data_IF_111664603114
#
_entry.id   IF_111664603114
#
_cell.length_a   1.000
_cell.length_b   1.000
_cell.length_c   1.000
_cell.angle_alpha   90.00
_cell.angle_beta   90.00
_cell.angle_gamma   90.00
#
_symmetry.space_group_name_H-M   'P 1'
#
loop_
_entity.id
_entity.type
_entity.pdbx_description
1 polymer ?
#
# COMPACT_ATOMS: atom_id res chain seq x y z
N UNK A 1 24.75 -81.68 -3.72
CA UNK A 1 25.66 -81.00 -3.06
C UNK A 1 25.56 -79.80 -3.15
N UNK A 2 25.38 -78.66 -1.92
CA UNK A 2 25.95 -77.82 -2.02
C UNK A 2 25.96 -76.26 -3.03
N UNK A 3 25.59 -75.07 -2.85
CA UNK A 3 24.86 -74.10 -1.88
C UNK A 3 25.48 -72.74 -2.73
N UNK A 4 23.91 -72.17 -2.39
CA UNK A 4 24.87 -70.52 -2.54
C UNK A 4 24.41 -69.89 -4.42
N UNK A 5 24.14 -68.54 -4.13
CA UNK A 5 23.73 -67.91 -3.12
C UNK A 5 23.39 -66.66 -3.63
N UNK A 6 22.57 -65.54 -3.33
CA UNK A 6 22.25 -63.93 -3.28
C UNK A 6 22.63 -62.79 -4.67
N UNK A 7 21.52 -62.66 -4.78
CA UNK A 7 21.31 -61.46 -4.65
C UNK A 7 20.14 -60.79 -5.96
N UNK A 8 19.44 -60.43 -5.37
CA UNK A 8 17.95 -59.75 -5.89
C UNK A 8 18.09 -57.96 -5.54
N UNK A 9 18.76 -57.61 -6.10
CA UNK A 9 19.25 -55.89 -5.78
C UNK A 9 17.74 -55.10 -5.82
N UNK A 10 16.80 -55.31 -5.01
CA UNK A 10 15.28 -54.22 -5.28
C UNK A 10 16.08 -52.76 -5.01
N UNK A 11 15.83 -52.16 -6.06
CA UNK A 11 15.94 -50.10 -6.24
C UNK A 11 14.89 -49.88 -5.06
N UNK A 12 15.02 -49.79 -3.64
CA UNK A 12 13.79 -49.23 -3.30
C UNK A 12 14.14 -47.70 -3.47
N UNK A 13 13.61 -46.98 -4.43
CA UNK A 13 13.63 -45.37 -4.13
C UNK A 13 13.13 -44.90 -3.15
N UNK A 14 13.87 -43.67 -2.60
CA UNK A 14 13.42 -43.49 -1.64
C UNK A 14 12.27 -42.83 -1.34
N UNK A 15 11.53 -42.57 -0.22
CA UNK A 15 10.80 -42.69 0.41
C UNK A 15 10.90 -41.26 0.61
N UNK A 16 10.40 -40.63 -0.11
CA UNK A 16 10.39 -38.70 0.16
C UNK A 16 9.29 -38.71 1.81
N UNK A 17 10.26 -38.65 2.63
CA UNK A 17 9.52 -38.24 4.19
C UNK A 17 9.10 -37.01 4.00
N UNK A 18 8.13 -36.36 3.18
CA UNK A 18 6.93 -35.64 3.13
C UNK A 18 6.25 -35.80 4.39
N UNK A 19 6.30 -35.37 5.66
CA UNK A 19 4.56 -36.07 6.59
C UNK A 19 4.75 -35.11 7.65
N UNK A 20 5.64 -34.73 8.92
CA UNK A 20 5.58 -34.14 9.95
C UNK A 20 5.31 -33.03 10.20
N UNK A 21 5.40 -31.94 9.07
CA UNK A 21 5.50 -30.64 9.32
C UNK A 21 4.16 -30.31 9.03
N UNK A 22 3.25 -30.60 8.14
CA UNK A 22 1.70 -30.56 7.92
C UNK A 22 0.67 -31.15 9.15
N UNK A 23 1.34 -31.51 10.27
CA UNK A 23 0.50 -32.40 11.29
C UNK A 23 0.65 -31.07 12.41
N UNK A 24 1.62 -30.02 12.55
CA UNK A 24 1.99 -29.47 13.71
C UNK A 24 0.52 -28.29 14.59
N UNK A 25 -0.03 -27.80 12.96
CA UNK A 25 -1.57 -26.90 13.03
C UNK A 25 -2.41 -27.77 13.45
N UNK A 26 -2.66 -28.98 12.92
CA UNK A 26 -3.33 -30.14 13.87
C UNK A 26 -3.70 -30.08 15.03
N UNK A 27 -2.25 -30.36 15.67
CA UNK A 27 -2.19 -30.51 16.77
C UNK A 27 -2.31 -29.31 17.96
N UNK A 28 -2.47 -28.09 17.39
CA UNK A 28 -3.09 -26.83 17.96
C UNK A 28 -4.33 -26.89 18.77
N UNK A 29 -5.05 -26.66 19.66
CA UNK A 29 -6.37 -26.86 19.51
C UNK A 29 -7.21 -25.56 18.69
N UNK A 30 -8.39 -25.77 18.26
CA UNK A 30 -9.27 -25.06 17.26
C UNK A 30 -8.86 -23.66 17.90
N UNK A 31 -9.69 -23.53 19.25
CA UNK A 31 -9.88 -21.80 19.77
C UNK A 31 -8.86 -21.20 19.70
N UNK A 32 -7.36 -21.66 19.52
CA UNK A 32 -6.16 -20.78 19.42
C UNK A 32 -6.08 -20.53 18.30
N UNK A 33 -6.37 -21.33 17.01
CA UNK A 33 -6.28 -20.67 15.64
C UNK A 33 -7.11 -19.81 15.45
N UNK A 34 -8.08 -19.94 15.83
CA UNK A 34 -9.46 -18.97 15.78
C UNK A 34 -9.69 -17.77 16.46
N UNK A 35 -8.74 -17.80 17.98
CA UNK A 35 -8.52 -16.83 18.50
C UNK A 35 -6.77 -15.85 17.42
N UNK A 36 -5.97 -16.84 17.13
CA UNK A 36 -5.36 -16.05 16.46
C UNK A 36 -6.07 -15.39 14.74
N UNK A 37 -6.64 -16.47 14.20
CA UNK A 37 -7.61 -15.83 13.09
C UNK A 37 -8.30 -14.35 13.30
N UNK A 38 -8.92 -14.31 14.56
CA UNK A 38 -9.30 -13.04 14.84
C UNK A 38 -8.57 -11.94 14.85
N UNK A 39 -7.50 -12.00 14.95
CA UNK A 39 -6.59 -10.48 14.77
C UNK A 39 -5.67 -10.32 13.65
N UNK A 40 -6.40 -11.02 12.36
CA UNK A 40 -5.55 -11.10 11.21
C UNK A 40 -6.69 -10.32 10.22
N UNK A 41 -5.96 -9.58 9.03
CA UNK A 41 -6.63 -9.02 8.22
C UNK A 41 -7.70 -9.93 7.02
N UNK A 42 -8.96 -9.43 6.93
CA UNK A 42 -10.26 -10.16 6.59
C UNK A 42 -9.43 -11.20 5.46
N UNK A 43 -8.51 -10.20 4.45
CA UNK A 43 -7.77 -11.15 3.12
C UNK A 43 -6.74 -12.24 3.43
N UNK A 44 -6.31 -11.96 4.55
CA UNK A 44 -5.12 -13.22 5.65
C UNK A 44 -6.13 -14.20 6.10
N UNK A 45 -7.27 -14.30 6.56
CA UNK A 45 -8.22 -15.01 6.72
C UNK A 45 -8.40 -16.13 5.80
N UNK A 46 -8.97 -15.66 4.77
CA UNK A 46 -9.35 -16.12 3.72
C UNK A 46 -8.20 -17.01 2.75
N UNK A 47 -7.51 -16.58 2.87
CA UNK A 47 -5.79 -17.12 2.30
C UNK A 47 -5.42 -18.22 3.16
N UNK A 48 -5.62 -18.19 4.66
CA UNK A 48 -5.62 -19.40 5.07
C UNK A 48 -6.57 -20.20 4.97
N UNK A 49 -7.64 -19.74 5.21
CA UNK A 49 -8.86 -21.26 4.05
C UNK A 49 -8.73 -21.79 3.40
N UNK A 50 -7.76 -20.85 2.37
CA UNK A 50 -7.83 -21.51 0.92
C UNK A 50 -6.66 -22.56 0.87
N UNK A 51 -5.60 -22.59 1.88
CA UNK A 51 -4.40 -23.14 2.26
C UNK A 51 -4.60 -24.45 2.60
N UNK A 52 -5.63 -24.94 3.29
CA UNK A 52 -6.20 -26.21 3.99
C UNK A 52 -7.21 -26.24 3.99
N UNK A 53 -7.53 -27.60 3.83
CA UNK A 53 -9.14 -28.07 4.35
C UNK A 53 -9.58 -27.51 5.39
N UNK A 54 -8.70 -28.19 6.55
CA UNK A 54 -9.62 -28.21 7.98
C UNK A 54 -9.27 -27.03 8.17
N UNK A 55 -8.54 -26.01 7.89
CA UNK A 55 -8.48 -24.69 8.49
C UNK A 55 -9.20 -24.04 7.35
N UNK A 56 -10.10 -24.78 6.31
CA UNK A 56 -11.13 -24.09 5.34
C UNK A 56 -12.39 -24.19 6.38
N UNK A 57 -12.88 -25.85 6.74
CA UNK A 57 -13.54 -26.03 7.59
C UNK A 57 -13.86 -25.29 9.06
N UNK A 58 -12.36 -24.94 9.63
CA UNK A 58 -12.45 -24.26 10.74
C UNK A 58 -13.03 -23.06 10.78
N UNK A 59 -12.62 -22.25 9.80
CA UNK A 59 -12.59 -20.87 9.76
C UNK A 59 -13.92 -19.96 9.10
N UNK A 60 -14.48 -20.79 7.85
CA UNK A 60 -15.54 -20.79 7.21
C UNK A 60 -16.65 -20.65 8.32
N UNK A 61 -17.14 -21.17 9.14
CA UNK A 61 -18.38 -20.86 9.64
C UNK A 61 -18.11 -19.52 10.59
N UNK A 62 -17.27 -19.50 11.33
CA UNK A 62 -16.70 -18.20 12.37
C UNK A 62 -16.74 -16.81 11.18
N UNK A 63 -15.94 -16.80 9.86
CA UNK A 63 -15.47 -15.56 9.58
C UNK A 63 -16.54 -15.98 7.77
N UNK A 64 -17.50 -16.32 7.54
CA UNK A 64 -18.62 -16.04 7.06
C UNK A 64 -18.65 -15.46 5.80
N UNK A 65 -18.95 -14.00 6.91
CA UNK A 65 -19.23 -12.64 6.23
C UNK A 65 -17.73 -11.79 5.69
N UNK A 66 -16.94 -12.87 6.15
CA UNK A 66 -15.29 -11.87 5.57
C UNK A 66 -15.31 -12.36 4.31
N UNK A 67 -15.82 -14.06 4.21
CA UNK A 67 -15.19 -14.82 3.45
C UNK A 67 -16.06 -14.05 1.99
N UNK A 68 -17.48 -14.15 2.21
CA UNK A 68 -18.19 -13.25 1.50
C UNK A 68 -18.13 -12.00 1.14
N UNK A 69 -17.39 -11.45 1.84
CA UNK A 69 -17.23 -9.93 1.63
C UNK A 69 -15.88 -9.70 0.53
N UNK A 70 -14.76 -11.03 0.62
CA UNK A 70 -14.15 -10.85 -0.12
C UNK A 70 -14.16 -11.43 -1.87
N UNK A 71 -15.31 -12.97 -1.79
CA UNK A 71 -15.97 -13.09 -2.91
C UNK A 71 -16.74 -12.40 -3.72
N UNK A 72 -17.47 -11.03 -2.99
CA UNK A 72 -17.86 -10.13 -3.81
C UNK A 72 -17.04 -8.80 -4.08
N UNK A 73 -16.21 -8.42 -3.46
CA UNK A 73 -14.98 -8.08 -3.70
C UNK A 73 -13.95 -8.33 -5.26
N UNK A 74 -13.93 -9.66 -5.57
CA UNK A 74 -13.20 -10.32 -6.14
C UNK A 74 -13.78 -10.49 -7.57
N UNK A 75 -15.29 -10.71 -7.23
CA UNK A 75 -16.26 -10.54 -8.50
C UNK A 75 -16.56 -9.49 -9.00
N UNK A 76 -16.16 -8.16 -8.03
CA UNK A 76 -15.82 -6.77 -8.84
C UNK A 76 -15.11 -6.72 -9.70
N UNK A 77 -13.68 -7.39 -9.46
CA UNK A 77 -12.47 -7.15 -10.38
C UNK A 77 -12.68 -8.61 -11.36
N UNK A 78 -13.46 -9.21 -11.62
CA UNK A 78 -13.27 -9.82 -12.95
C UNK A 78 -14.08 -9.78 -13.42
N UNK A 79 -15.63 -9.76 -13.16
CA UNK A 79 -16.50 -9.92 -14.09
C UNK A 79 -17.07 -7.99 -14.76
N UNK A 80 -17.89 -8.03 -15.78
CA UNK A 80 -18.91 -7.44 -15.92
C UNK A 80 -19.39 -6.55 -14.78
N UNK A 81 -19.04 -5.90 -14.63
CA UNK A 81 -19.46 -4.82 -13.15
C UNK A 81 -20.97 -4.57 -13.53
N UNK A 82 -21.96 -4.74 -12.65
CA UNK A 82 -23.47 -4.58 -12.67
C UNK A 82 -23.45 -3.54 -11.15
N UNK A 83 -24.27 -2.21 -11.25
CA UNK A 83 -24.38 -2.24 -9.92
C UNK A 83 -24.65 -2.53 -8.75
N UNK A 84 -25.37 -3.87 -9.09
CA UNK A 84 -25.72 -4.73 -7.97
C UNK A 84 -24.94 -5.67 -7.71
N UNK A 85 -23.48 -5.51 -8.30
CA UNK A 85 -22.11 -6.07 -7.82
C UNK A 85 -21.93 -5.26 -6.62
N UNK A 86 -21.29 -4.09 -7.30
CA UNK A 86 -21.29 -3.30 -5.91
C UNK A 86 -22.13 -3.13 -4.71
N UNK A 87 -23.43 -2.86 -4.79
CA UNK A 87 -24.41 -2.96 -3.49
C UNK A 87 -23.76 -4.11 -3.00
N UNK A 88 -24.27 -5.03 -3.29
CA UNK A 88 -23.88 -6.66 -2.81
C UNK A 88 -22.45 -6.79 -2.21
N UNK A 89 -21.13 -5.90 -2.69
CA UNK A 89 -20.18 -6.32 -2.06
C UNK A 89 -20.42 -5.07 -0.87
N UNK A 90 -20.69 -3.84 -0.91
CA UNK A 90 -21.22 -2.72 0.35
C UNK A 90 -22.01 -3.76 1.46
N UNK A 91 -22.96 -3.87 0.92
CA UNK A 91 -23.74 -4.58 2.34
C UNK A 91 -23.32 -6.33 2.65
N UNK A 92 -22.34 -6.60 1.77
CA UNK A 92 -21.54 -7.95 2.34
C UNK A 92 -20.44 -7.31 3.45
N UNK A 93 -19.87 -6.14 3.32
CA UNK A 93 -19.33 -4.86 4.26
C UNK A 93 -19.46 -5.01 5.42
N UNK A 94 -21.02 -4.35 5.26
CA UNK A 94 -21.91 -4.09 6.72
C UNK A 94 -21.89 -5.03 7.62
N UNK A 95 -22.21 -6.49 6.77
CA UNK A 95 -21.93 -7.27 7.72
C UNK A 95 -20.89 -8.34 8.05
N UNK A 96 -19.90 -7.68 7.91
CA UNK A 96 -18.43 -7.83 8.92
C UNK A 96 -19.07 -7.95 9.97
N UNK A 97 -18.69 -8.67 10.79
CA UNK A 97 -18.66 -9.06 12.25
C UNK A 97 -17.18 -8.19 13.35
N UNK A 98 -16.12 -7.95 12.47
CA UNK A 98 -15.23 -8.12 13.15
C UNK A 98 -14.79 -6.54 12.33
N UNK A 99 -15.07 -5.57 13.26
CA UNK A 99 -15.00 -4.10 12.62
C UNK A 99 -13.66 -3.49 12.41
N UNK A 100 -12.69 -4.10 12.90
CA UNK A 100 -11.19 -3.90 12.79
C UNK A 100 -10.51 -4.49 10.99
N UNK A 101 -11.45 -4.97 10.41
CA UNK A 101 -11.52 -5.27 9.10
C UNK A 101 -11.66 -4.57 8.30
N UNK A 102 -12.98 -3.92 8.31
CA UNK A 102 -13.89 -2.95 7.90
C UNK A 102 -13.08 -1.98 6.88
N UNK A 103 -12.22 -1.24 7.76
CA UNK A 103 -10.89 0.04 6.72
C UNK A 103 -10.29 -0.85 5.80
N UNK A 104 -9.55 -1.76 5.84
CA UNK A 104 -9.25 -2.83 4.99
C UNK A 104 -10.00 -2.52 3.73
N UNK A 105 -10.92 -3.47 4.51
CA UNK A 105 -12.31 -4.56 2.94
C UNK A 105 -12.52 -3.02 2.12
N UNK A 106 -12.63 -1.60 2.76
CA UNK A 106 -13.57 -0.80 2.39
C UNK A 106 -12.02 -0.39 1.16
N UNK A 107 -11.31 0.00 1.52
CA UNK A 107 -9.70 -0.11 0.53
C UNK A 107 -10.10 -0.58 -0.30
N UNK A 108 -9.85 -2.32 -0.07
CA UNK A 108 -9.85 -3.32 -1.74
C UNK A 108 -11.41 -3.10 -2.41
N UNK A 109 -12.54 -2.82 -1.80
CA UNK A 109 -13.68 -2.40 -2.73
C UNK A 109 -13.27 -1.25 -3.53
N UNK A 110 -12.95 -0.15 -3.14
CA UNK A 110 -12.68 0.95 -3.53
C UNK A 110 -11.57 0.79 -5.04
N UNK A 111 -10.53 -0.19 -5.07
CA UNK A 111 -9.30 -0.63 -5.99
C UNK A 111 -10.37 -1.42 -6.65
N UNK A 112 -10.63 -2.19 -6.44
CA UNK A 112 -11.22 -3.32 -7.19
C UNK A 112 -12.68 -2.39 -8.47
N UNK A 113 -13.32 -1.12 -7.71
CA UNK A 113 -14.61 -0.76 -8.47
C UNK A 113 -13.51 0.36 -9.38
N UNK A 114 -12.19 1.31 -9.14
CA UNK A 114 -11.58 1.91 -9.53
C UNK A 114 -11.24 1.68 -10.74
N UNK A 115 -10.36 0.34 -11.24
CA UNK A 115 -9.69 -0.11 -12.01
C UNK A 115 -10.33 -0.50 -12.78
N UNK A 116 -12.04 -0.71 -13.01
CA UNK A 116 -12.76 -0.74 -14.13
C UNK A 116 -13.31 0.48 -14.62
N UNK A 117 -13.66 1.59 -13.55
CA UNK A 117 -13.49 2.83 -14.65
C UNK A 117 -12.66 3.49 -15.57
N UNK A 118 -11.37 3.19 -15.19
CA UNK A 118 -9.95 3.24 -16.24
C UNK A 118 -10.41 2.69 -17.88
N UNK A 119 -10.50 1.52 -17.57
CA UNK A 119 -10.81 0.40 -18.55
C UNK A 119 -12.08 0.60 -19.31
N UNK A 120 -13.44 0.86 -18.31
CA UNK A 120 -14.45 0.37 -19.69
C UNK A 120 -15.26 2.02 -19.17
N UNK A 121 -15.05 2.71 -20.51
CA UNK A 121 -16.30 3.58 -20.85
C UNK A 121 -16.28 5.28 -20.32
N UNK A 122 -16.13 5.88 -21.75
CA UNK A 122 -17.07 7.22 -22.00
C UNK A 122 -18.32 7.80 -21.29
N UNK A 123 -17.49 8.60 -20.85
CA UNK A 123 -18.47 9.58 -19.57
C UNK A 123 -20.00 9.70 -19.96
N UNK A 124 -20.60 9.81 -21.11
CA UNK A 124 -21.68 9.73 -21.43
C UNK A 124 -22.65 8.93 -21.41
N UNK A 125 -22.16 7.55 -21.03
CA UNK A 125 -23.23 6.31 -20.96
C UNK A 125 -22.85 6.24 -19.46
N UNK A 126 -22.50 7.12 -18.54
CA UNK A 126 -22.82 7.25 -16.94
C UNK A 126 -24.46 7.90 -17.43
N UNK A 127 -25.32 6.37 -17.30
CA UNK A 127 -26.89 7.11 -17.88
C UNK A 127 -27.61 6.71 -16.05
N UNK A 128 -27.28 7.75 -15.81
CA UNK A 128 -27.69 8.66 -14.39
C UNK A 128 -29.24 9.69 -14.93
N UNK A 129 -30.09 8.82 -15.22
CA UNK A 129 -31.50 9.05 -15.52
C UNK A 129 -31.51 9.69 -14.12
N UNK A 130 -31.96 11.13 -15.06
CA UNK A 130 -32.83 12.22 -13.63
C UNK A 130 -33.64 12.02 -12.68
N UNK A 131 -34.38 10.99 -12.83
CA UNK A 131 -35.96 10.72 -12.77
C UNK A 131 -36.21 9.38 -11.56
N UNK A 132 -35.55 8.79 -10.33
CA UNK A 132 -35.60 8.01 -10.19
C UNK A 132 -35.61 8.71 -8.43
N UNK A 133 -36.34 9.44 -7.74
CA UNK A 133 -37.24 10.26 -6.24
C UNK A 133 -36.63 8.83 -4.89
N UNK A 134 -36.08 7.63 -5.32
CA UNK A 134 -35.18 6.78 -4.58
C UNK A 134 -33.77 6.15 -4.38
N UNK A 135 -33.27 6.59 -5.27
CA UNK A 135 -31.75 6.00 -4.84
C UNK A 135 -30.86 7.12 -4.92
N UNK A 136 -30.39 6.50 -3.12
CA UNK A 136 -29.70 7.41 -2.98
C UNK A 136 -28.00 7.01 -3.54
N UNK A 137 -27.18 7.71 -3.69
CA UNK A 137 -25.95 7.81 -5.32
C UNK A 137 -25.25 6.94 -4.37
N UNK A 138 -24.45 5.40 -5.30
CA UNK A 138 -23.60 4.57 -4.82
C UNK A 138 -22.19 5.53 -4.39
N UNK A 139 -22.41 7.16 -4.40
CA UNK A 139 -20.83 7.68 -3.82
C UNK A 139 -21.44 8.28 -2.50
N UNK A 140 -22.73 8.10 -2.43
CA UNK A 140 -23.58 8.99 -1.28
C UNK A 140 -23.05 7.37 -0.06
N UNK A 141 -23.20 6.61 -0.20
CA UNK A 141 -23.55 5.25 0.41
C UNK A 141 -21.83 4.99 0.62
N UNK A 142 -21.19 5.01 -0.08
CA UNK A 142 -19.83 4.85 -0.21
C UNK A 142 -19.22 5.69 1.25
N UNK A 143 -19.84 7.48 0.64
CA UNK A 143 -19.06 8.36 1.67
C UNK A 143 -19.83 8.35 3.47
N UNK A 144 -20.70 7.52 3.51
CA UNK A 144 -21.59 7.34 5.07
C UNK A 144 -20.77 6.32 5.45
N UNK A 145 -20.49 4.99 4.74
CA UNK A 145 -19.85 3.89 4.75
C UNK A 145 -18.43 4.48 5.76
N UNK A 146 -17.80 5.06 4.69
CA UNK A 146 -16.70 5.87 5.36
C UNK A 146 -16.52 6.61 6.50
N UNK A 147 -17.10 7.33 6.58
CA UNK A 147 -17.52 8.31 7.60
C UNK A 147 -17.95 7.67 9.19
N UNK A 148 -18.83 6.44 8.93
CA UNK A 148 -19.58 5.31 9.84
C UNK A 148 -18.02 4.61 10.42
N UNK A 149 -17.06 4.59 9.77
CA UNK A 149 -16.45 3.69 10.18
C UNK A 149 -15.05 4.63 10.47
N UNK A 150 -14.72 5.50 9.91
CA UNK A 150 -14.18 6.80 10.72
C UNK A 150 -13.72 7.07 11.98
N UNK A 151 -15.86 7.17 12.39
CA UNK A 151 -16.23 7.48 14.25
C UNK A 151 -15.85 6.74 15.02
N UNK A 152 -15.81 5.43 14.58
CA UNK A 152 -14.99 4.37 15.34
C UNK A 152 -13.42 4.31 15.47
N UNK A 153 -12.95 4.88 14.75
CA UNK A 153 -11.07 4.66 15.16
C UNK A 153 -10.94 5.67 16.38
N UNK A 154 -10.14 5.66 16.86
CA UNK A 154 -9.78 7.17 17.92
C UNK A 154 -8.62 7.45 16.74
N UNK A 155 -8.91 9.53 17.57
CA UNK A 155 -8.15 10.55 16.86
C UNK A 155 -7.54 10.84 18.05
N UNK A 156 -6.26 11.01 18.39
CA UNK A 156 -5.48 10.86 17.91
C UNK A 156 -5.25 8.89 17.77
N UNK A 157 -4.83 7.93 16.72
CA UNK A 157 -4.65 6.75 16.71
C UNK A 157 -3.49 6.20 18.08
N UNK A 158 -4.11 5.61 18.72
CA UNK A 158 -3.69 4.70 19.99
C UNK A 158 -2.54 3.73 19.58
N UNK A 159 -2.35 2.77 18.34
CA UNK A 159 -1.82 1.48 17.65
C UNK A 159 -1.64 2.03 16.64
N UNK A 160 -0.84 1.42 15.80
CA UNK A 160 0.05 0.68 14.39
C UNK A 160 -1.45 1.09 13.67
N UNK A 161 -2.38 -0.62 13.94
CA UNK A 161 -3.32 -0.89 13.75
C UNK A 161 -4.35 0.52 13.54
N UNK A 162 -4.62 0.97 13.71
CA UNK A 162 -5.41 2.24 13.86
C UNK A 162 -5.44 3.53 13.07
N UNK A 163 -4.07 3.84 13.25
CA UNK A 163 -3.41 4.54 12.10
C UNK A 163 -3.17 3.95 10.94
N UNK A 164 -3.02 2.95 10.50
CA UNK A 164 -3.25 2.09 9.32
C UNK A 164 -4.47 1.54 8.76
N UNK A 165 -5.65 2.17 9.32
CA UNK A 165 -7.26 1.77 9.45
C UNK A 165 -7.67 2.97 8.48
N UNK A 166 -7.17 4.39 10.02
CA UNK A 166 -7.07 5.77 9.17
C UNK A 166 -6.66 6.12 8.03
N UNK A 167 -5.27 5.45 7.46
CA UNK A 167 -5.27 5.31 6.41
C UNK A 167 -5.74 4.46 5.50
N UNK A 168 -6.17 3.60 5.42
CA UNK A 168 -6.91 2.83 4.38
C UNK A 168 -8.57 3.65 4.24
N UNK A 169 -8.98 4.14 5.07
CA UNK A 169 -10.05 5.18 4.51
C UNK A 169 -10.14 5.77 3.70
N UNK A 170 -9.02 6.62 4.17
CA UNK A 170 -8.36 7.77 2.78
C UNK A 170 -7.59 7.76 1.75
N UNK A 171 -6.89 6.68 1.71
CA UNK A 171 -7.02 5.71 0.07
C UNK A 171 -8.01 5.43 -0.11
N UNK A 172 -9.15 4.42 0.20
CA UNK A 172 -10.33 4.30 -0.54
C UNK A 172 -11.16 5.91 -0.84
N UNK A 173 -11.01 6.64 -0.12
CA UNK A 173 -11.76 7.85 -0.11
C UNK A 173 -11.09 8.43 -1.87
N UNK A 174 -9.79 8.53 -1.86
CA UNK A 174 -8.74 9.26 -2.52
C UNK A 174 -9.47 8.24 -4.02
N UNK A 175 -8.76 6.94 -4.36
CA UNK A 175 -9.07 6.21 -5.16
C UNK A 175 -10.73 6.30 -5.72
N UNK A 176 -11.59 5.94 -4.66
CA UNK A 176 -13.25 6.31 -4.92
C UNK A 176 -13.73 7.99 -5.51
N UNK A 177 -12.97 8.35 -5.32
CA UNK A 177 -13.71 10.09 -5.09
C UNK A 177 -12.87 11.33 -5.21
N UNK A 178 -11.88 10.42 -5.66
CA UNK A 178 -10.18 12.00 -6.26
C UNK A 178 -9.99 12.66 -5.19
N UNK A 179 -10.39 12.28 -3.55
CA UNK A 179 -9.98 13.47 -2.85
C UNK A 179 -9.49 12.55 -1.65
N UNK A 180 -8.67 13.28 -1.19
CA UNK A 180 -7.71 12.97 -0.11
C UNK A 180 -8.43 13.40 1.48
N UNK A 181 -9.54 14.77 1.28
CA UNK A 181 -10.59 15.60 2.04
C UNK A 181 -11.77 14.92 2.37
N UNK A 182 -12.00 13.86 1.91
CA UNK A 182 -13.35 12.82 2.46
C UNK A 182 -13.81 13.32 3.80
N UNK A 183 -12.81 13.38 4.67
CA UNK A 183 -13.11 13.95 6.26
C UNK A 183 -12.16 15.00 6.54
N UNK A 184 -12.61 15.94 7.66
CA UNK A 184 -12.12 17.00 8.36
C UNK A 184 -10.51 16.33 8.47
N UNK A 185 -10.11 15.47 8.74
CA UNK A 185 -8.66 15.52 9.23
C UNK A 185 -8.17 14.73 7.72
N UNK A 186 -7.40 15.75 7.44
CA UNK A 186 -6.46 14.89 5.86
C UNK A 186 -5.01 14.86 6.44
N UNK A 187 -4.76 14.43 5.26
CA UNK A 187 -3.07 13.07 5.71
C UNK A 187 -2.26 14.05 6.32
N UNK A 188 -1.66 14.90 6.19
CA UNK A 188 -0.76 16.13 6.71
C UNK A 188 -1.07 16.31 8.50
N UNK A 189 -2.76 16.71 8.31
CA UNK A 189 -2.91 16.54 9.89
C UNK A 189 -2.50 14.98 10.74
N UNK A 190 -3.18 14.21 10.03
CA UNK A 190 -3.07 13.19 10.62
C UNK A 190 -1.86 12.61 11.06
N UNK A 191 -1.11 12.68 9.94
CA UNK A 191 0.56 12.49 10.44
C UNK A 191 0.86 13.22 11.69
N UNK A 192 0.58 14.60 12.06
CA UNK A 192 1.07 14.91 12.83
C UNK A 192 0.31 14.62 14.30
N UNK A 193 -0.87 14.24 13.98
CA UNK A 193 -1.42 13.73 15.41
C UNK A 193 -1.32 12.56 15.51
N UNK A 194 -0.13 11.35 15.04
CA UNK A 194 -0.32 10.24 14.86
C UNK A 194 1.11 10.30 15.93
N UNK A 195 1.30 8.87 16.49
CA UNK A 195 2.70 8.68 17.08
C UNK A 195 3.88 8.88 16.01
N UNK A 196 5.05 9.25 15.97
CA UNK A 196 6.21 9.45 14.82
C UNK A 196 6.73 8.13 14.53
N UNK A 197 6.65 7.23 15.14
CA UNK A 197 6.85 5.76 15.44
C UNK A 197 6.35 4.89 14.08
N UNK A 198 4.78 5.55 13.94
CA UNK A 198 3.80 4.99 13.02
C UNK A 198 3.98 5.62 11.77
N UNK A 199 4.93 6.59 11.71
CA UNK A 199 4.66 7.29 9.88
C UNK A 199 5.05 6.82 8.95
N UNK A 200 6.51 5.79 9.09
CA UNK A 200 7.01 5.09 8.35
C UNK A 200 5.91 4.48 7.26
N UNK A 201 5.06 3.55 8.43
CA UNK A 201 4.50 2.45 7.66
C UNK A 201 3.09 3.41 7.30
N UNK A 202 2.72 3.69 7.84
CA UNK A 202 1.72 4.66 7.31
C UNK A 202 2.33 5.20 5.30
N UNK A 203 3.16 6.06 5.51
CA UNK A 203 3.63 6.17 4.56
C UNK A 203 3.69 5.68 3.57
N UNK A 204 4.36 4.18 3.78
CA UNK A 204 3.93 3.38 2.80
C UNK A 204 2.59 2.68 2.50
N UNK A 205 1.97 3.16 3.02
CA UNK A 205 0.15 2.17 2.77
C UNK A 205 -0.29 3.43 2.27
N UNK A 206 0.23 4.40 2.45
CA UNK A 206 -0.35 5.71 1.35
C UNK A 206 0.35 5.65 0.00
N UNK A 207 1.64 5.06 -0.32
CA UNK A 207 2.36 5.41 -0.95
C UNK A 207 1.30 3.54 -2.36
N UNK A 208 1.37 3.21 -1.54
CA UNK A 208 0.62 1.95 -2.31
C UNK A 208 -0.04 1.91 -3.66
N UNK A 209 -1.16 2.50 -3.11
CA UNK A 209 -2.03 3.34 -4.37
C UNK A 209 -2.61 4.23 -4.36
N UNK A 210 -1.83 5.45 -3.94
CA UNK A 210 -1.94 7.04 -3.92
C UNK A 210 -0.37 7.77 -4.60
N UNK A 211 -0.24 8.02 -5.88
CA UNK A 211 0.46 9.01 -6.41
C UNK A 211 1.45 9.45 -5.45
N UNK A 212 2.46 9.50 -5.69
CA UNK A 212 3.59 10.69 -4.38
C UNK A 212 3.48 11.84 -4.53
N UNK A 213 2.69 12.29 -6.54
CA UNK A 213 2.70 13.65 -6.27
C UNK A 213 1.08 14.31 -5.66
N UNK A 214 0.48 13.73 -5.07
CA UNK A 214 -0.61 13.65 -4.22
C UNK A 214 -0.33 13.78 -2.56
N UNK A 215 0.94 13.12 -2.14
CA UNK A 215 0.80 13.21 -1.26
C UNK A 215 2.20 14.26 -0.81
N UNK A 216 2.86 14.99 -1.62
CA UNK A 216 3.86 16.01 -1.84
C UNK A 216 4.04 16.34 -0.60
N UNK A 217 3.06 17.45 0.05
CA UNK A 217 2.78 18.03 1.44
C UNK A 217 3.10 17.00 2.93
N UNK A 218 2.79 15.37 2.47
CA UNK A 218 2.55 14.60 3.79
C UNK A 218 4.41 13.86 3.65
N UNK A 219 4.99 13.74 2.68
CA UNK A 219 6.49 12.93 2.20
C UNK A 219 7.07 14.74 2.60
N UNK A 220 6.71 15.35 2.62
CA UNK A 220 7.48 17.06 2.84
C UNK A 220 7.54 17.18 4.59
N UNK A 221 6.09 16.64 4.83
CA UNK A 221 6.35 16.71 6.28
C UNK A 221 7.09 15.44 7.39
N UNK A 222 7.15 14.58 6.60
CA UNK A 222 7.87 13.37 7.18
C UNK A 222 9.18 13.47 6.94
N UNK A 223 9.66 13.69 5.81
CA UNK A 223 10.77 13.95 5.57
C UNK A 223 11.29 15.53 6.40
N UNK A 224 11.43 16.51 6.89
CA UNK A 224 11.50 17.03 7.83
C UNK A 224 11.23 16.89 8.93
N UNK A 225 10.28 16.55 9.36
CA UNK A 225 10.14 16.50 11.02
C UNK A 225 10.25 15.04 11.06
N UNK A 226 10.38 14.26 11.08
CA UNK A 226 10.60 12.26 11.51
C UNK A 226 11.96 12.59 12.28
N UNK A 227 11.69 12.29 13.91
CA UNK A 227 12.68 12.68 14.70
C UNK A 227 12.50 10.68 15.17
N UNK A 228 11.70 9.88 14.94
CA UNK A 228 11.47 8.83 15.55
C UNK A 228 12.46 7.73 15.34
N UNK A 229 12.42 6.24 15.62
CA UNK A 229 12.82 5.39 15.64
C UNK A 229 13.52 5.48 14.10
N UNK A 230 15.13 4.59 14.57
CA UNK A 230 15.91 4.68 12.67
C UNK A 230 15.19 3.25 12.06
N UNK A 231 14.30 3.47 11.53
CA UNK A 231 13.37 1.78 10.63
C UNK A 231 13.73 2.32 9.33
N UNK A 232 14.34 0.99 8.73
CA UNK A 232 14.56 0.84 6.99
C UNK A 232 12.96 1.47 6.71
N UNK A 233 13.35 1.98 5.44
CA UNK A 233 11.88 2.17 4.29
C UNK A 233 12.55 1.75 3.50
N UNK A 234 11.39 1.35 2.46
CA UNK A 234 11.57 0.36 1.40
C UNK A 234 12.30 1.68 0.34
N UNK A 235 12.81 1.35 -0.45
CA UNK A 235 13.57 1.99 -1.53
C UNK A 235 12.63 2.71 -2.28
N UNK A 236 11.06 2.93 -2.62
CA UNK A 236 10.07 3.53 -3.06
C UNK A 236 9.88 4.86 -2.09
N UNK A 237 9.63 4.79 -0.81
CA UNK A 237 10.09 5.83 0.15
C UNK A 237 11.53 6.65 -0.15
N UNK A 238 12.13 5.94 0.14
CA UNK A 238 13.33 6.12 0.33
C UNK A 238 14.10 7.57 -0.93
N UNK A 239 13.63 6.82 -2.32
CA UNK A 239 13.44 7.99 -3.22
C UNK A 239 12.27 9.16 -3.31
N UNK A 240 11.06 9.57 -2.96
CA UNK A 240 10.23 10.32 -2.44
C UNK A 240 10.87 11.23 -1.50
N UNK A 241 11.43 10.74 -0.23
CA UNK A 241 12.03 11.55 0.80
C UNK A 241 13.35 11.90 0.01
N UNK A 242 14.29 11.48 -0.46
CA UNK A 242 15.28 12.15 -1.19
C UNK A 242 15.16 13.36 -1.79
N UNK A 243 14.06 13.49 -3.33
CA UNK A 243 13.05 13.98 -3.64
C UNK A 243 12.93 15.29 -2.79
N UNK A 244 12.20 14.78 -1.95
CA UNK A 244 11.26 16.12 -1.06
C UNK A 244 12.75 17.00 -0.22
N UNK A 245 14.29 16.09 -0.10
CA UNK A 245 14.88 16.54 0.92
C UNK A 245 15.82 18.11 -0.30
N UNK A 246 16.04 17.13 -1.53
CA UNK A 246 16.63 17.86 -2.49
C UNK A 246 16.13 18.93 -3.29
N UNK A 247 14.89 18.67 -3.50
CA UNK A 247 13.89 19.96 -4.10
C UNK A 247 13.20 20.44 -3.06
N UNK A 248 13.62 22.03 -2.61
CA UNK A 248 12.86 22.81 -2.10
C UNK A 248 11.46 22.64 -2.47
N UNK A 249 10.24 22.27 -1.53
CA UNK A 249 8.87 22.90 -2.36
C UNK A 249 8.83 24.54 -2.64
N UNK A 250 8.03 24.74 -3.92
CA UNK A 250 8.20 25.98 -4.29
C UNK A 250 7.67 26.91 -3.76
N UNK A 251 6.60 26.58 -2.74
CA UNK A 251 6.01 27.39 -1.92
C UNK A 251 6.97 28.18 -0.85
N UNK A 252 8.57 27.73 -0.39
CA UNK A 252 9.53 27.52 0.23
C UNK A 252 10.80 28.55 -0.13
N UNK A 253 10.23 28.12 -1.91
CA UNK A 253 11.76 29.07 -2.64
C UNK A 253 11.99 30.39 -2.79
N UNK A 254 10.30 30.83 -2.15
CA UNK A 254 10.59 32.27 -2.33
C UNK A 254 11.22 32.94 -1.41
N UNK A 255 11.66 32.43 0.00
CA UNK A 255 12.30 32.26 1.11
C UNK A 255 13.93 32.60 0.88
N UNK A 256 14.51 34.06 1.00
CA UNK A 256 15.42 34.42 0.28
C UNK A 256 16.76 33.79 1.79
N UNK A 257 16.47 32.98 2.48
CA UNK A 257 17.48 32.30 3.45
C UNK A 257 17.23 30.70 3.17
N UNK A 258 16.57 30.08 2.58
CA UNK A 258 16.52 28.51 2.32
C UNK A 258 17.39 27.99 1.35
N UNK A 259 18.85 27.59 1.81
CA UNK A 259 20.10 26.79 1.43
C UNK A 259 19.28 25.65 0.84
N UNK A 260 19.41 25.70 0.18
CA UNK A 260 19.05 23.82 -1.17
C UNK A 260 20.17 22.94 -0.16
N UNK A 261 19.91 21.86 -0.24
CA UNK A 261 20.89 20.92 0.26
C UNK A 261 21.71 20.05 -1.27
N UNK A 262 22.82 20.11 -0.71
CA UNK A 262 23.18 19.26 -1.92
C UNK A 262 23.26 17.68 -1.77
N UNK A 263 23.46 16.79 -2.73
CA UNK A 263 23.02 15.32 -2.98
C UNK A 263 24.02 14.81 -1.89
N UNK A 264 25.25 15.13 -1.57
CA UNK A 264 26.31 14.51 -0.31
C UNK A 264 25.53 14.85 0.92
N UNK A 265 24.56 15.97 1.45
CA UNK A 265 23.79 16.39 2.32
C UNK A 265 22.33 15.58 2.80
N UNK A 266 21.90 14.92 1.18
CA UNK A 266 20.91 14.50 1.53
C UNK A 266 21.20 12.66 1.62
N UNK A 267 22.32 12.40 0.88
CA UNK A 267 22.92 11.28 1.35
C UNK A 267 23.11 10.54 2.20
N UNK A 268 23.55 11.66 3.10
CA UNK A 268 23.92 11.54 4.63
C UNK A 268 22.88 11.69 5.46
N UNK A 269 22.05 11.99 4.99
CA UNK A 269 20.76 12.26 6.29
C UNK A 269 20.07 11.09 5.89
N UNK A 270 20.33 10.59 4.69
CA UNK A 270 19.01 9.38 3.81
C UNK A 270 19.27 8.04 5.16
N UNK A 271 20.71 8.33 5.04
CA UNK A 271 21.63 6.60 5.77
C UNK A 271 21.35 6.99 7.14
N UNK A 272 21.45 8.59 8.17
CA UNK A 272 21.61 8.86 9.76
C UNK A 272 19.96 8.14 9.96
N UNK A 273 18.98 8.99 9.43
CA UNK A 273 17.58 9.23 9.91
C UNK A 273 16.64 8.18 9.31
N UNK A 274 16.53 7.33 7.71
CA UNK A 274 15.76 6.89 7.90
C UNK A 274 16.61 5.33 7.04
N UNK A 275 17.80 4.98 7.78
CA UNK A 275 18.73 3.90 7.48
C UNK A 275 19.02 3.50 6.36
N UNK A 276 19.06 4.54 5.11
CA UNK A 276 19.13 3.81 3.59
C UNK A 276 20.65 3.54 4.07
N UNK A 277 21.00 1.80 3.32
CA UNK A 277 21.79 1.60 3.65
C UNK A 277 22.43 0.58 2.19
N UNK A 278 21.30 0.27 1.75
CA UNK A 278 21.10 -1.07 0.78
C UNK A 278 21.29 -0.42 -0.85
N UNK A 279 22.40 -0.90 -1.61
CA UNK A 279 22.14 -0.27 -3.06
C UNK A 279 21.30 -0.39 -4.11
N UNK A 280 20.23 -1.00 -3.84
CA UNK A 280 19.24 -0.97 -4.16
C UNK A 280 17.91 0.28 -3.94
N UNK A 281 18.12 0.61 -2.83
CA UNK A 281 17.56 2.12 -2.13
C UNK A 281 18.46 3.24 -2.53
N UNK A 282 19.77 2.99 -2.94
CA UNK A 282 20.80 4.02 -3.64
C UNK A 282 20.39 4.47 -4.88
N UNK A 283 19.97 3.25 -5.80
CA UNK A 283 19.94 3.22 -6.89
C UNK A 283 18.33 4.01 -7.17
N UNK A 284 17.45 3.12 -6.77
CA UNK A 284 16.04 3.94 -6.56
C UNK A 284 16.07 5.31 -5.97
N UNK A 285 17.07 5.84 -5.70
CA UNK A 285 17.41 7.34 -4.70
C UNK A 285 17.61 8.22 -6.43
N UNK A 286 18.94 7.60 -6.88
CA UNK A 286 19.18 8.65 -8.10
C UNK A 286 18.27 8.13 -9.35
N UNK A 287 17.69 7.00 -9.65
CA UNK A 287 16.49 7.04 -10.13
C UNK A 287 15.35 8.30 -10.59
N UNK A 288 15.29 8.02 -8.89
CA UNK A 288 13.83 9.35 -8.66
C UNK A 288 14.17 10.64 -8.88
N UNK A 289 15.45 10.92 -8.24
CA UNK A 289 16.11 12.36 -8.54
C UNK A 289 16.16 12.70 -9.81
N UNK A 290 17.07 11.86 -11.02
CA UNK A 290 16.69 11.96 -12.20
C UNK A 290 15.27 12.49 -12.69
N UNK A 291 14.68 11.43 -12.68
CA UNK A 291 13.14 11.47 -12.73
C UNK A 291 12.68 13.10 -12.62
N UNK A 292 12.75 13.69 -11.67
CA UNK A 292 12.32 14.29 -10.73
C UNK A 292 13.45 16.06 -11.87
N UNK A 293 14.38 15.78 -12.28
CA UNK A 293 14.84 16.26 -12.72
C UNK A 293 14.33 17.16 -13.98
N UNK A 294 14.66 16.01 -15.00
CA UNK A 294 13.69 15.95 -16.02
C UNK A 294 12.67 16.29 -15.98
N UNK A 295 11.59 16.22 -15.22
CA UNK A 295 10.36 17.12 -15.08
C UNK A 295 9.78 18.32 -14.74
N UNK A 296 11.00 18.82 -14.11
CA UNK A 296 11.33 20.22 -13.75
C UNK A 296 11.99 20.96 -14.42
N UNK A 297 12.84 20.13 -15.60
CA UNK A 297 13.63 20.87 -16.27
C UNK A 297 13.19 19.99 -17.42
N UNK A 298 12.88 20.72 -18.87
CA UNK A 298 12.39 20.09 -20.18
C UNK A 298 13.80 19.81 -21.42
N UNK A 299 14.60 21.27 -21.20
CA UNK A 299 15.67 21.07 -21.48
C UNK A 299 16.65 20.40 -21.02
N UNK A 300 17.33 19.60 -21.18
CA UNK A 300 18.63 19.01 -20.43
C UNK A 300 19.75 19.24 -20.55
N UNK A 301 19.71 19.59 -22.03
CA UNK A 301 21.23 20.79 -22.25
C UNK A 301 20.73 22.23 -21.52
N UNK A 302 20.23 23.00 -20.99
CA UNK A 302 20.15 23.88 -20.18
C UNK A 302 21.34 23.64 -19.17
N UNK A 303 22.10 25.19 -18.80
CA UNK A 303 22.30 25.27 -17.88
C UNK A 303 22.65 25.15 -16.47
N UNK A 304 21.16 25.39 -16.25
CA UNK A 304 20.33 25.14 -15.17
C UNK A 304 19.97 23.56 -14.81
N UNK A 305 19.56 22.56 -15.62
CA UNK A 305 19.82 21.21 -15.38
C UNK A 305 21.27 20.92 -15.29
N UNK A 306 21.92 20.93 -16.05
CA UNK A 306 23.43 20.63 -15.44
C UNK A 306 24.08 21.13 -14.37
N UNK A 307 23.51 22.26 -13.88
CA UNK A 307 24.22 22.42 -12.82
C UNK A 307 23.20 22.01 -10.98
N UNK A 308 21.96 21.96 -11.81
CA UNK A 308 21.07 20.99 -10.42
C UNK A 308 21.45 19.06 -10.53
N UNK A 309 22.21 18.92 -11.56
CA UNK A 309 22.66 17.13 -12.05
C UNK A 309 24.05 17.46 -10.94
N UNK A 310 24.85 18.63 -11.50
CA UNK A 310 26.27 18.74 -10.39
C UNK A 310 25.75 18.71 -8.64
N UNK A 311 25.10 19.51 -8.05
CA UNK A 311 24.52 19.73 -6.88
C UNK A 311 24.21 18.27 -6.24
N UNK A 312 23.45 17.36 -7.14
CA UNK A 312 23.46 15.91 -6.81
C UNK A 312 24.57 15.05 -6.55
N UNK A 313 25.01 15.06 -7.58
CA UNK A 313 26.34 13.93 -7.86
C UNK A 313 27.25 14.75 -8.67
N UNK A 314 28.24 14.52 -8.96
CA UNK A 314 29.25 15.30 -10.29
C UNK A 314 29.85 13.61 -10.57
N UNK A 315 28.93 13.49 -11.73
CA UNK A 315 29.26 11.93 -11.88
C UNK A 315 28.70 12.12 -12.87
N UNK A 316 29.36 11.64 -14.56
CA UNK A 316 29.05 11.37 -15.76
C UNK A 316 28.02 10.39 -15.84
N UNK A 317 27.98 9.42 -14.55
CA UNK A 317 27.08 8.08 -14.93
C UNK A 317 25.76 8.76 -14.67
N UNK A 318 25.45 9.90 -13.65
CA UNK A 318 24.52 10.44 -13.05
C UNK A 318 23.71 10.83 -14.25
N UNK A 319 24.62 11.74 -14.66
CA UNK A 319 24.24 12.94 -15.87
C UNK A 319 23.31 12.44 -16.58
N UNK A 320 24.39 10.77 -16.70
CA UNK A 320 23.66 10.30 -18.63
C UNK A 320 22.30 9.96 -18.13
N UNK A 321 22.61 9.51 -16.95
CA UNK A 321 21.24 8.28 -16.53
C UNK A 321 19.55 9.57 -16.08
N UNK A 322 19.90 11.16 -15.98
CA UNK A 322 19.14 11.98 -15.69
C UNK A 322 18.94 12.70 -17.23
N UNK A 323 19.76 12.32 -18.34
CA UNK A 323 19.57 12.80 -19.48
C UNK A 323 18.70 11.89 -20.26
N UNK A 324 19.17 10.62 -20.13
CA UNK A 324 17.69 9.33 -20.71
C UNK A 324 17.09 9.04 -20.10
N UNK A 325 16.52 8.83 -18.90
CA UNK A 325 15.72 8.35 -17.81
C UNK A 325 16.66 6.86 -17.86
N UNK A 326 15.84 6.41 -16.47
CA UNK A 326 16.11 4.95 -16.22
C UNK A 326 15.88 3.70 -17.83
N UNK A 327 16.58 3.68 -18.59
CA UNK A 327 16.30 2.29 -19.59
C UNK A 327 15.93 1.14 -18.58
N UNK A 328 14.71 0.89 -18.78
CA UNK A 328 14.36 -0.70 -18.01
C UNK A 328 14.83 -1.07 -18.96
N UNK A 329 15.41 -2.18 -18.59
CA UNK A 329 16.32 -3.35 -18.95
C UNK A 329 15.50 -4.73 -18.09
#
# INVERSE_FOLDING_TARGET
MSISGDAASSETLPVCMMNDDQNALRKLPDELILAAANVLPARAIFNLGLTNKYLHALLLPVFHTSFQAIENIDKIRTDIVSLNTWRQAMSSLDAVSIEAQKPALLRDVALAYSNLTVDRVDPVNRGISPNSDSDESDTLIFERALEAQKEQIPLPPKSVSDALALVDLQVAGYVMLKSLQVSKTGPVELLLLSNKAFWPAMLESWLDDVPAHALKNVIACFAEGYDGPVVEISSRLAGEVAVAQFFVSDALATQPFIVKRTGPEVLALMHKRFNVSTEAQWDAIDERIATELRNRYPLTESAAFQEECRRWREDVGFLTLAKNGATSV
#
